data_IF_805038024223
#
_entry.id   IF_805038024223
#
_cell.length_a   1.000
_cell.length_b   1.000
_cell.length_c   1.000
_cell.angle_alpha   90.00
_cell.angle_beta   90.00
_cell.angle_gamma   90.00
#
_symmetry.space_group_name_H-M   'P 1'
#
loop_
_entity.id
_entity.type
_entity.pdbx_description
1 polymer ?
#
# COMPACT_ATOMS: atom_id res chain seq x y z
N UNK A 1 -0.52 -9.45 -14.91
CA UNK A 1 0.26 -10.39 -14.48
C UNK A 1 0.11 -9.88 -12.80
N UNK A 2 1.24 -10.45 -11.34
CA UNK A 2 0.98 -9.69 -10.11
C UNK A 2 1.57 -8.59 -10.00
N UNK A 3 2.98 -8.22 -10.96
CA UNK A 3 3.49 -7.08 -10.93
C UNK A 3 2.67 -5.78 -11.33
N UNK A 4 1.90 -5.55 -12.14
CA UNK A 4 1.17 -4.64 -12.56
C UNK A 4 -0.27 -4.67 -11.34
N UNK A 5 -0.55 -5.13 -11.03
CA UNK A 5 -1.74 -5.42 -9.32
C UNK A 5 -0.80 -4.54 -8.13
N UNK A 6 0.45 -4.39 -8.14
CA UNK A 6 1.36 -4.09 -6.85
C UNK A 6 1.47 -2.76 -7.49
N UNK A 7 2.14 -2.59 -9.29
CA UNK A 7 2.37 -1.26 -8.96
C UNK A 7 0.91 0.15 -8.89
N UNK A 8 -0.16 -0.57 -9.28
CA UNK A 8 -1.18 0.09 -9.31
C UNK A 8 -1.83 0.51 -7.48
N UNK A 9 -1.96 -0.48 -6.88
CA UNK A 9 -1.81 -0.33 -5.42
C UNK A 9 -0.43 0.68 -4.91
N UNK A 10 0.27 0.62 -5.24
CA UNK A 10 1.19 1.87 -4.88
C UNK A 10 1.05 2.67 -5.68
N UNK A 11 -0.15 3.26 -6.39
CA UNK A 11 -0.28 4.13 -6.99
C UNK A 11 0.83 4.56 -8.71
N UNK A 12 1.41 3.66 -8.86
CA UNK A 12 2.22 3.22 -10.19
C UNK A 12 1.79 3.05 -11.77
N UNK A 13 1.50 3.65 -12.84
CA UNK A 13 1.09 3.35 -14.23
C UNK A 13 1.69 1.82 -14.25
N UNK A 14 0.58 0.66 -14.60
CA UNK A 14 1.22 -0.60 -15.38
C UNK A 14 1.95 -0.36 -16.30
N UNK A 15 2.77 -1.52 -16.30
CA UNK A 15 4.12 -1.11 -17.16
C UNK A 15 5.25 0.03 -16.73
N UNK A 16 5.50 0.40 -15.73
CA UNK A 16 5.84 1.51 -15.12
C UNK A 16 7.28 0.47 -14.35
N UNK A 17 8.83 1.30 -14.49
CA UNK A 17 9.54 0.80 -13.60
C UNK A 17 10.46 1.54 -12.82
N UNK A 18 9.40 1.58 -11.77
CA UNK A 18 9.96 2.82 -10.58
C UNK A 18 10.86 2.20 -9.53
N UNK A 19 11.94 2.72 -9.18
CA UNK A 19 13.07 2.24 -8.90
C UNK A 19 13.05 2.14 -7.69
N UNK A 20 13.68 0.61 -7.00
CA UNK A 20 13.58 0.41 -5.37
C UNK A 20 12.78 1.78 -4.05
N UNK A 21 14.05 3.36 -4.30
CA UNK A 21 13.51 3.87 -3.30
C UNK A 21 12.04 4.80 -3.71
N UNK A 22 11.84 4.64 -4.89
CA UNK A 22 10.56 5.30 -5.19
C UNK A 22 9.42 4.34 -4.69
N UNK A 23 9.81 2.90 -4.88
CA UNK A 23 8.44 1.90 -4.40
C UNK A 23 8.81 1.79 -3.00
N UNK A 24 9.71 1.93 -1.79
CA UNK A 24 9.60 2.16 -0.65
C UNK A 24 9.23 3.52 -0.16
N UNK A 25 9.49 4.63 -1.07
CA UNK A 25 8.30 5.78 -0.63
C UNK A 25 7.31 5.58 -0.63
N UNK A 26 6.38 5.24 -1.54
CA UNK A 26 5.36 4.74 -2.24
C UNK A 26 4.39 3.97 -0.89
N UNK A 27 5.20 2.43 -0.94
CA UNK A 27 5.03 1.65 0.35
C UNK A 27 4.67 2.53 1.87
N UNK A 28 5.89 3.57 2.06
CA UNK A 28 5.59 3.76 2.94
C UNK A 28 4.42 4.89 3.84
N UNK A 29 4.42 5.82 2.46
CA UNK A 29 2.89 6.80 2.43
C UNK A 29 2.00 5.63 2.63
N UNK A 30 1.48 4.26 2.04
CA UNK A 30 0.72 3.41 2.09
C UNK A 30 0.29 3.11 3.44
N UNK A 31 1.36 2.53 3.94
CA UNK A 31 1.38 2.24 4.97
C UNK A 31 0.63 3.47 6.32
N UNK A 32 0.85 4.42 6.19
CA UNK A 32 0.18 5.62 6.90
C UNK A 32 -0.92 5.82 6.82
N UNK A 33 -1.61 5.06 5.71
CA UNK A 33 -3.01 5.03 5.35
C UNK A 33 -4.22 4.17 5.46
N UNK A 34 -3.14 2.98 5.91
CA UNK A 34 -4.32 2.01 6.63
C UNK A 34 -3.25 1.11 7.98
N UNK A 35 -2.48 1.50 8.45
CA UNK A 35 -1.59 1.06 9.57
C UNK A 35 -2.95 0.90 10.76
N UNK A 36 -3.10 -0.34 11.55
CA UNK A 36 -4.52 -0.92 12.41
C UNK A 36 -4.73 -0.43 13.37
N UNK A 37 -3.02 0.23 13.82
CA UNK A 37 -2.84 1.77 15.54
C UNK A 37 -3.34 2.82 15.31
N UNK A 38 -3.61 3.54 13.99
CA UNK A 38 -4.26 4.30 13.46
C UNK A 38 -5.83 4.69 13.59
N UNK A 39 -6.08 3.31 13.96
CA UNK A 39 -7.53 3.58 13.48
C UNK A 39 -8.40 3.21 14.29
N UNK A 40 -9.27 3.39 15.46
CA UNK A 40 -10.34 2.94 16.45
C UNK A 40 -10.46 1.55 15.62
N UNK A 41 -10.61 0.69 17.01
CA UNK A 41 -10.91 -0.72 17.03
C UNK A 41 -11.89 -1.44 16.45
N UNK A 42 -12.92 -0.58 16.18
CA UNK A 42 -13.98 -1.29 15.19
C UNK A 42 -13.85 -1.20 13.67
N UNK A 43 -12.58 -0.43 13.51
CA UNK A 43 -11.95 0.07 12.00
C UNK A 43 -10.72 -0.74 12.02
N UNK A 44 -10.21 -1.40 12.99
CA UNK A 44 -8.56 -2.03 12.77
C UNK A 44 -8.90 -3.32 11.62
N UNK A 45 -9.97 -4.26 12.11
CA UNK A 45 -10.38 -4.95 10.88
C UNK A 45 -10.27 -4.97 9.65
N UNK A 46 -11.03 -3.93 9.02
CA UNK A 46 -10.81 -2.78 7.86
C UNK A 46 -9.36 -2.45 7.39
N UNK A 47 -8.57 -1.62 8.58
CA UNK A 47 -7.17 -1.09 8.30
C UNK A 47 -6.24 -2.33 7.63
N UNK A 48 -6.26 -3.12 8.65
CA UNK A 48 -5.59 -4.51 8.88
C UNK A 48 -5.20 -5.45 7.04
N UNK A 49 -7.17 -5.19 7.15
CA UNK A 49 -6.85 -6.24 5.61
C UNK A 49 -6.58 -5.52 4.93
N UNK A 50 -6.47 -3.99 4.92
CA UNK A 50 -5.76 -2.95 3.36
C UNK A 50 -4.60 -3.00 3.96
N UNK A 51 -3.88 -2.92 5.02
CA UNK A 51 -2.40 -3.45 4.99
C UNK A 51 -1.95 -4.40 4.82
N UNK A 52 -2.67 -5.44 4.63
CA UNK A 52 -1.99 -6.61 4.04
C UNK A 52 -2.54 -7.01 2.55
N UNK A 53 -3.02 -6.20 2.06
CA UNK A 53 -2.93 -6.14 0.38
C UNK A 53 -2.05 -5.28 -0.31
#
# INVERSE_FOLDING_TARGET
MQGDEARLLLGFPPNSCPSPSQIKAAYRKKVWESHPDLFPVHEKHSAESKFKL
#
